data_IF_697614708019
#
_entry.id   IF_697614708019
#
_cell.length_a   1.000
_cell.length_b   1.000
_cell.length_c   1.000
_cell.angle_alpha   90.00
_cell.angle_beta   90.00
_cell.angle_gamma   90.00
#
_symmetry.space_group_name_H-M   'P 1'
#
loop_
_entity.id
_entity.type
_entity.pdbx_description
1 polymer ?
#
# COMPACT_ATOMS: atom_id res chain seq x y z
N UNK A 1 10.95 8.63 35.01
CA UNK A 1 9.77 8.65 33.94
C UNK A 1 10.60 7.43 32.92
N UNK A 2 9.80 6.72 32.42
CA UNK A 2 10.62 6.06 31.30
C UNK A 2 10.09 6.78 29.95
N UNK A 3 11.08 6.41 28.47
CA UNK A 3 10.81 6.88 27.07
C UNK A 3 9.30 6.80 26.83
N UNK A 4 8.02 5.60 27.06
CA UNK A 4 6.73 5.62 26.74
C UNK A 4 6.27 6.35 28.08
N UNK A 5 6.38 6.94 29.19
CA UNK A 5 5.40 7.55 29.93
C UNK A 5 5.98 9.57 29.41
N UNK A 6 7.15 9.35 28.97
CA UNK A 6 7.66 10.80 28.59
C UNK A 6 6.78 11.06 27.18
N UNK A 7 6.68 10.19 26.31
CA UNK A 7 6.25 10.29 25.02
C UNK A 7 4.80 10.68 25.48
N UNK A 8 3.84 9.86 25.89
CA UNK A 8 2.22 10.10 26.13
C UNK A 8 2.09 11.77 27.12
N UNK A 9 3.02 11.85 28.52
CA UNK A 9 2.75 13.29 28.41
C UNK A 9 2.61 14.58 27.51
N UNK A 10 3.69 13.92 26.58
CA UNK A 10 4.40 15.25 25.52
C UNK A 10 3.95 15.21 24.30
N UNK A 11 2.71 14.12 24.35
CA UNK A 11 2.38 13.63 22.50
C UNK A 11 1.78 14.43 22.19
N UNK A 12 1.06 15.25 22.23
CA UNK A 12 -0.12 16.65 21.69
C UNK A 12 1.54 17.59 21.19
N UNK A 13 2.83 18.12 22.08
CA UNK A 13 3.61 19.02 21.45
C UNK A 13 4.65 18.22 20.48
N UNK A 14 4.73 16.76 20.51
CA UNK A 14 5.64 15.90 19.26
C UNK A 14 4.50 16.43 18.30
N UNK A 15 3.14 15.78 18.58
CA UNK A 15 2.26 15.79 17.11
C UNK A 15 2.56 16.91 16.39
N UNK A 16 2.23 18.19 17.03
CA UNK A 16 2.16 19.52 16.78
C UNK A 16 3.46 19.75 16.08
N UNK A 17 4.27 19.68 16.74
CA UNK A 17 6.11 19.29 15.63
C UNK A 17 6.24 19.03 14.95
N UNK A 18 5.68 17.97 14.45
CA UNK A 18 5.58 17.15 13.42
C UNK A 18 4.28 17.81 12.33
N UNK A 19 3.75 18.32 12.48
CA UNK A 19 2.54 18.92 12.05
C UNK A 19 3.34 20.09 11.00
N UNK A 20 3.67 21.05 11.94
CA UNK A 20 4.39 21.80 11.38
C UNK A 20 5.55 21.47 10.65
N UNK A 21 6.37 20.26 10.57
CA UNK A 21 7.75 20.26 9.87
C UNK A 21 7.27 19.70 8.75
N UNK A 22 6.38 18.86 8.69
CA UNK A 22 5.72 18.39 7.40
C UNK A 22 4.49 18.97 7.00
N UNK A 23 4.20 20.46 6.97
CA UNK A 23 4.05 22.03 6.44
C UNK A 23 4.84 22.44 5.54
N UNK A 24 5.91 22.40 5.74
CA UNK A 24 7.40 22.47 5.03
C UNK A 24 7.65 21.23 3.48
N UNK A 25 7.81 21.92 2.51
CA UNK A 25 8.43 21.00 1.10
C UNK A 25 10.05 19.99 1.75
N UNK A 26 10.41 20.84 2.61
CA UNK A 26 11.55 20.24 3.10
C UNK A 26 11.54 18.93 3.77
N UNK A 27 10.62 19.20 5.08
CA UNK A 27 10.22 18.11 6.31
C UNK A 27 9.19 17.44 5.50
N UNK A 28 8.74 17.74 3.94
CA UNK A 28 7.53 16.53 3.39
C UNK A 28 8.70 15.95 2.91
N UNK A 29 9.09 15.92 2.16
CA UNK A 29 10.45 15.75 1.00
C UNK A 29 11.68 14.27 2.15
N UNK A 30 11.85 14.95 3.67
CA UNK A 30 12.59 13.83 4.36
C UNK A 30 11.56 12.77 4.69
N UNK A 31 10.31 13.12 4.99
CA UNK A 31 9.63 12.12 5.64
C UNK A 31 9.39 11.24 4.40
N UNK A 32 9.22 11.21 3.26
CA UNK A 32 9.05 10.81 1.89
C UNK A 32 10.21 9.57 1.67
N UNK A 33 11.30 10.46 1.98
CA UNK A 33 12.79 9.95 2.06
C UNK A 33 12.60 8.49 2.72
N UNK A 34 12.63 9.14 4.03
CA UNK A 34 12.15 7.94 5.18
C UNK A 34 11.29 6.64 5.27
N UNK A 35 10.28 7.12 4.38
CA UNK A 35 8.83 6.20 3.88
C UNK A 35 9.58 5.02 3.37
N UNK A 36 9.94 5.41 2.15
CA UNK A 36 10.59 4.97 0.76
C UNK A 36 11.33 4.18 1.30
N UNK A 37 12.32 4.74 2.01
CA UNK A 37 13.73 3.43 2.50
C UNK A 37 13.26 1.98 3.47
N UNK A 38 11.94 2.36 3.83
CA UNK A 38 11.85 1.54 5.07
C UNK A 38 10.78 0.54 3.79
N UNK A 39 9.61 1.00 3.29
CA UNK A 39 9.13 0.61 2.42
C UNK A 39 10.54 -0.44 1.53
N UNK A 40 10.96 0.04 0.74
CA UNK A 40 12.47 -0.90 0.02
C UNK A 40 12.93 -1.86 1.09
N UNK A 41 13.81 -1.47 2.16
CA UNK A 41 13.99 -2.14 3.00
C UNK A 41 13.10 -3.47 3.66
N UNK A 42 11.46 -3.04 4.02
CA UNK A 42 10.92 -4.05 3.64
C UNK A 42 10.26 -5.26 2.88
N UNK A 43 10.78 -4.97 1.96
CA UNK A 43 10.36 -5.96 0.29
C UNK A 43 11.62 -6.42 0.12
N UNK A 44 12.16 -5.91 0.43
CA UNK A 44 13.98 -6.17 0.24
C UNK A 44 14.35 -6.22 -1.51
N UNK A 45 13.62 -4.63 -1.61
CA UNK A 45 13.98 -3.58 -2.75
C UNK A 45 15.27 -3.85 -3.30
N UNK A 46 16.28 -3.54 -1.88
CA UNK A 46 17.61 -3.05 -2.01
C UNK A 46 17.64 -1.48 -1.74
N UNK A 47 18.67 -1.11 -1.56
CA UNK A 47 18.81 0.44 -1.49
C UNK A 47 18.41 1.48 -2.69
N UNK A 48 17.80 2.46 -2.35
CA UNK A 48 17.71 3.82 -3.57
C UNK A 48 18.58 4.25 -2.92
N UNK A 49 18.57 5.85 -3.76
CA UNK A 49 19.56 6.92 -3.95
C UNK A 49 19.31 8.01 -4.44
N UNK A 50 17.89 8.17 -3.88
CA UNK A 50 17.27 9.22 -3.66
C UNK A 50 17.79 10.43 -2.16
N UNK A 51 17.74 11.64 -2.79
CA UNK A 51 17.86 12.52 -1.86
C UNK A 51 17.11 13.57 -1.59
N UNK A 52 16.96 14.06 -0.31
CA UNK A 52 16.02 15.41 0.13
C UNK A 52 15.55 16.27 -1.52
N UNK A 53 16.97 17.25 -1.67
CA UNK A 53 17.53 17.81 -2.49
C UNK A 53 16.64 17.69 -3.72
N UNK A 54 17.09 16.66 -3.97
CA UNK A 54 16.50 15.94 -5.40
C UNK A 54 15.11 15.40 -5.56
N UNK A 55 14.74 15.48 -4.46
CA UNK A 55 13.01 15.01 -4.30
C UNK A 55 12.17 16.19 -4.72
N UNK A 56 13.07 17.21 -3.85
CA UNK A 56 12.49 18.80 -3.92
C UNK A 56 12.46 19.32 -5.67
N UNK A 57 13.30 18.88 -6.04
CA UNK A 57 13.41 19.24 -7.24
C UNK A 57 13.25 19.07 -8.79
N UNK A 58 12.85 17.65 -8.24
CA UNK A 58 12.61 16.69 -9.47
C UNK A 58 11.14 15.83 -9.19
N UNK A 59 10.75 16.48 -7.78
CA UNK A 59 9.20 15.28 -7.73
C UNK A 59 8.42 16.53 -7.32
N UNK A 60 9.07 17.06 -6.09
CA UNK A 60 7.68 17.90 -5.55
C UNK A 60 7.22 19.13 -6.30
N UNK A 61 8.47 19.22 -7.00
CA UNK A 61 8.22 20.91 -7.98
C UNK A 61 7.89 20.74 -8.69
N UNK A 62 7.58 19.42 -9.61
CA UNK A 62 6.75 18.86 -10.96
C UNK A 62 5.25 18.53 -11.08
N UNK A 63 4.43 18.64 -11.42
CA UNK A 63 3.13 18.29 -11.66
C UNK A 63 2.78 16.68 -12.10
N UNK A 64 2.14 15.88 -11.62
CA UNK A 64 1.79 15.23 -11.73
C UNK A 64 2.02 14.12 -13.12
N UNK A 65 2.91 13.58 -13.64
CA UNK A 65 2.77 12.64 -14.54
C UNK A 65 1.82 12.14 -15.22
N UNK A 66 0.63 11.82 -14.92
CA UNK A 66 -0.43 11.12 -15.29
C UNK A 66 -1.82 12.42 -15.79
N UNK A 67 -2.03 12.90 -14.46
CA UNK A 67 -2.88 13.75 -14.55
C UNK A 67 -2.90 15.35 -15.01
N UNK A 68 -1.51 15.77 -14.48
CA UNK A 68 -1.03 17.58 -14.46
C UNK A 68 -1.29 17.68 -12.95
N UNK A 69 -1.96 17.11 -12.11
CA UNK A 69 -1.99 18.08 -10.67
C UNK A 69 -0.66 18.50 -10.20
N UNK A 70 -0.73 19.70 -9.87
CA UNK A 70 0.02 20.60 -9.09
C UNK A 70 -0.03 20.70 -7.88
N UNK A 71 1.21 20.44 -6.99
CA UNK A 71 1.11 20.89 -5.56
C UNK A 71 1.81 20.22 -5.29
N UNK A 72 3.11 20.17 -4.24
CA UNK A 72 3.98 19.40 -3.25
C UNK A 72 3.45 18.76 -2.24
N UNK A 73 2.33 19.15 -1.82
CA UNK A 73 1.40 18.41 -0.86
C UNK A 73 0.82 16.88 -1.43
N UNK A 74 0.45 17.03 -2.12
CA UNK A 74 -0.18 16.04 -3.27
C UNK A 74 0.89 15.00 -4.18
N UNK A 75 1.97 15.51 -4.33
CA UNK A 75 2.91 14.89 -5.10
C UNK A 75 3.48 13.90 -4.43
N UNK A 76 4.06 12.70 -4.88
CA UNK A 76 5.49 11.68 -4.26
C UNK A 76 5.85 11.44 -5.28
N UNK A 77 6.32 9.94 -5.34
CA UNK A 77 7.11 9.46 -6.29
C UNK A 77 5.96 8.07 -6.52
N UNK A 78 5.89 7.66 -7.75
CA UNK A 78 5.35 6.36 -8.18
C UNK A 78 6.82 6.09 -9.13
N UNK A 79 6.83 4.24 -8.49
CA UNK A 79 8.22 3.41 -8.85
C UNK A 79 7.70 2.97 -10.47
N UNK A 80 8.85 3.00 -11.20
CA UNK A 80 8.34 2.71 -12.92
C UNK A 80 8.42 1.26 -13.27
N UNK A 81 9.29 0.72 -12.15
CA UNK A 81 9.57 -1.18 -11.70
C UNK A 81 8.83 -1.25 -10.19
N UNK A 82 7.90 -1.72 -9.76
CA UNK A 82 7.62 -1.89 -8.32
C UNK A 82 8.82 -3.09 -7.80
N UNK A 83 9.44 -3.67 -8.44
CA UNK A 83 10.54 -4.65 -7.98
C UNK A 83 11.99 -4.25 -7.42
N UNK A 84 12.15 -2.99 -7.81
CA UNK A 84 13.40 -1.87 -7.42
C UNK A 84 12.98 -1.17 -6.69
N UNK A 85 14.13 -0.61 -5.93
CA UNK A 85 14.02 0.41 -5.00
C UNK A 85 13.73 1.93 -6.16
N UNK A 86 13.55 2.62 -4.71
CA UNK A 86 13.54 4.03 -5.15
C UNK A 86 14.46 4.95 -5.59
N UNK A 87 14.49 5.05 -6.77
CA UNK A 87 16.29 5.18 -7.62
C UNK A 87 16.13 6.07 -8.29
N UNK A 88 16.66 7.23 -8.59
CA UNK A 88 16.45 8.21 -9.42
C UNK A 88 15.97 8.04 -10.75
N UNK A 89 16.56 7.14 -11.46
CA UNK A 89 15.50 6.53 -12.75
C UNK A 89 14.93 5.27 -12.42
N UNK A 90 14.61 5.09 -11.27
CA UNK A 90 12.98 4.64 -11.19
C UNK A 90 12.06 5.08 -10.60
N UNK A 91 11.55 6.30 -10.65
CA UNK A 91 10.76 7.27 -9.85
C UNK A 91 10.11 8.34 -10.84
N UNK A 92 8.85 8.74 -10.92
CA UNK A 92 8.44 9.85 -11.23
C UNK A 92 7.59 10.50 -10.75
N UNK A 93 7.42 11.78 -10.54
CA UNK A 93 5.86 12.75 -10.09
C UNK A 93 4.64 11.65 -10.33
N UNK A 94 3.94 11.41 -8.97
CA UNK A 94 2.56 11.19 -9.18
C UNK A 94 1.96 11.39 -7.91
N UNK A 95 0.46 11.82 -8.38
CA UNK A 95 -0.11 12.11 -7.18
C UNK A 95 -0.85 11.46 -6.30
N UNK A 96 -1.38 11.41 -5.40
CA UNK A 96 -1.80 9.95 -4.50
C UNK A 96 -3.40 9.30 -5.39
N UNK A 97 -3.92 10.14 -5.52
CA UNK A 97 -4.82 9.83 -6.73
C UNK A 97 -4.47 9.21 -7.36
N UNK A 98 -3.91 9.03 -8.77
CA UNK A 98 -3.42 8.23 -9.80
C UNK A 98 -2.22 7.38 -9.18
N UNK A 99 -1.51 7.37 -7.95
CA UNK A 99 -0.47 6.40 -7.71
C UNK A 99 -1.67 5.56 -6.84
N UNK A 100 -2.62 5.63 -6.27
CA UNK A 100 -3.81 4.85 -5.98
C UNK A 100 -4.61 4.40 -6.91
N UNK A 101 -4.95 4.74 -8.09
CA UNK A 101 -5.78 4.00 -9.29
C UNK A 101 -5.05 2.81 -10.17
N UNK A 102 -3.71 2.98 -10.05
CA UNK A 102 -2.75 2.42 -10.70
C UNK A 102 -2.40 1.07 -9.63
N UNK A 103 -1.94 1.11 -8.33
CA UNK A 103 -1.79 0.49 -7.49
C UNK A 103 -3.27 -0.47 -7.42
N UNK A 104 -4.55 -0.07 -7.79
CA UNK A 104 -5.95 -0.77 -7.43
C UNK A 104 -5.82 -1.38 -8.16
N UNK A 105 -5.62 -1.32 -10.04
CA UNK A 105 -5.66 -1.78 -10.97
C UNK A 105 -4.41 -2.85 -11.08
N UNK A 106 -3.34 -2.89 -10.98
CA UNK A 106 -2.42 -4.01 -11.01
C UNK A 106 -2.10 -4.69 -9.83
N UNK A 107 -2.81 -4.26 -8.21
CA UNK A 107 -3.29 -5.58 -7.20
C UNK A 107 -4.81 -6.30 -7.52
N UNK A 108 -5.50 -5.83 -8.37
CA UNK A 108 -6.68 -6.46 -8.57
C UNK A 108 -6.40 -7.36 -9.21
N UNK A 109 -6.45 -8.63 -8.79
CA UNK A 109 -6.57 -10.27 -9.15
C UNK A 109 -7.86 -10.82 -9.38
N UNK A 110 -8.54 -11.18 -10.51
CA UNK A 110 -9.74 -11.74 -10.41
C UNK A 110 -9.84 -12.73 -9.40
N UNK A 111 -10.82 -12.91 -8.95
CA UNK A 111 -11.53 -13.54 -7.93
C UNK A 111 -12.59 -14.19 -8.80
N UNK A 112 -12.44 -15.91 -8.58
CA UNK A 112 -13.56 -17.05 -8.96
C UNK A 112 -14.35 -17.60 -7.80
N UNK A 113 -15.20 -17.49 -7.98
CA UNK A 113 -16.54 -18.14 -6.98
C UNK A 113 -17.07 -19.45 -7.16
N UNK A 114 -16.90 -20.28 -6.37
CA UNK A 114 -17.28 -21.85 -6.47
C UNK A 114 -18.27 -22.22 -5.46
N UNK A 115 -19.35 -22.75 -5.58
CA UNK A 115 -20.04 -23.92 -4.99
C UNK A 115 -19.23 -24.98 -3.94
N UNK A 116 -19.51 -25.56 -3.16
CA UNK A 116 -19.01 -26.64 -2.43
C UNK A 116 -18.51 -27.21 -3.17
N UNK A 117 -19.25 -28.05 -3.95
CA UNK A 117 -19.21 -29.27 -5.29
C UNK A 117 -18.13 -28.52 -6.45
N UNK A 118 -18.14 -27.76 -6.23
CA UNK A 118 -16.61 -26.86 -7.74
C UNK A 118 -17.38 -26.55 -8.79
N UNK A 119 -18.54 -26.30 -8.82
CA UNK A 119 -19.00 -25.24 -10.05
C UNK A 119 -18.74 -23.96 -9.81
N UNK A 120 -18.80 -23.47 -10.81
CA UNK A 120 -18.21 -21.77 -10.80
C UNK A 120 -19.45 -20.94 -11.06
N UNK A 121 -19.49 -20.01 -10.07
CA UNK A 121 -20.88 -19.63 -9.73
C UNK A 121 -20.95 -18.16 -10.42
N UNK A 122 -19.26 -17.38 -10.38
CA UNK A 122 -19.26 -16.29 -10.83
C UNK A 122 -17.78 -15.70 -11.03
N UNK A 123 -17.10 -14.94 -11.84
CA UNK A 123 -15.80 -14.35 -12.08
C UNK A 123 -16.07 -12.82 -11.21
N UNK A 124 -15.34 -12.42 -10.34
CA UNK A 124 -15.29 -10.95 -10.00
C UNK A 124 -13.87 -10.32 -10.39
N UNK A 125 -14.17 -9.43 -10.80
CA UNK A 125 -12.96 -8.72 -10.79
C UNK A 125 -11.70 -8.42 -9.86
N UNK A 126 -12.35 -8.62 -8.22
CA UNK A 126 -11.07 -8.52 -7.28
C UNK A 126 -12.25 -8.68 -6.20
N UNK A 127 -11.42 -9.05 -4.78
CA UNK A 127 -12.07 -9.41 -3.33
C UNK A 127 -12.27 -8.41 -2.86
N UNK A 128 -12.05 -7.20 -3.80
CA UNK A 128 -12.78 -5.77 -3.26
C UNK A 128 -14.11 -5.57 -3.71
N UNK A 129 -14.55 -6.22 -5.22
CA UNK A 129 -15.71 -6.10 -5.79
C UNK A 129 -16.52 -6.95 -5.01
N UNK A 130 -16.51 -7.81 -4.55
CA UNK A 130 -16.66 -9.42 -3.84
C UNK A 130 -17.53 -8.45 -2.57
N UNK A 131 -16.44 -7.61 -1.95
CA UNK A 131 -16.75 -6.84 -0.64
C UNK A 131 -18.17 -6.10 -0.86
N UNK A 132 -18.25 -5.37 -1.68
CA UNK A 132 -19.05 -4.37 -1.91
C UNK A 132 -20.73 -5.04 -2.31
N UNK A 133 -20.40 -6.35 -3.07
CA UNK A 133 -21.37 -7.49 -2.96
C UNK A 133 -21.93 -8.01 -1.71
N UNK A 134 -21.56 -7.83 -0.53
CA UNK A 134 -22.27 -8.25 0.35
C UNK A 134 -20.90 -9.38 1.05
N UNK A 135 -19.87 -9.97 0.83
CA UNK A 135 -18.51 -10.28 0.96
C UNK A 135 -17.56 -10.29 1.89
N UNK A 136 -17.12 -10.84 3.20
CA UNK A 136 -15.93 -10.32 3.69
C UNK A 136 -14.55 -10.07 2.49
N UNK A 137 -14.76 -8.83 2.33
CA UNK A 137 -12.81 -9.27 1.39
C UNK A 137 -11.57 -10.05 1.50
N UNK A 138 -11.47 -9.66 3.19
CA UNK A 138 -10.72 -10.64 3.76
C UNK A 138 -10.16 -11.49 3.85
N UNK A 139 -11.71 -12.12 4.16
CA UNK A 139 -11.97 -13.57 3.99
C UNK A 139 -11.86 -14.26 2.86
N UNK A 140 -12.74 -13.72 1.74
CA UNK A 140 -12.06 -14.24 0.56
C UNK A 140 -10.73 -14.17 0.42
N UNK A 141 -9.64 -13.26 0.34
CA UNK A 141 -8.53 -13.65 0.23
C UNK A 141 -7.88 -14.98 0.54
N UNK A 142 -8.33 -14.76 2.24
CA UNK A 142 -7.59 -15.84 2.84
C UNK A 142 -8.14 -17.08 2.62
N UNK A 143 -9.42 -16.89 1.89
CA UNK A 143 -9.93 -18.53 0.66
C UNK A 143 -8.90 -18.68 -0.18
N UNK A 144 -9.09 -17.68 -1.04
CA UNK A 144 -8.00 -17.75 -2.13
C UNK A 144 -6.64 -17.78 -2.06
N UNK A 145 -5.98 -17.77 -1.07
CA UNK A 145 -4.69 -18.11 -0.71
C UNK A 145 -4.66 -19.38 0.15
N UNK A 146 -5.82 -20.57 1.08
CA UNK A 146 -5.95 -21.39 1.31
C UNK A 146 -5.62 -21.14 2.76
N UNK A 147 -5.72 -20.06 3.36
CA UNK A 147 -5.73 -19.68 4.73
C UNK A 147 -4.76 -18.63 5.27
N UNK A 148 -4.17 -18.25 6.67
CA UNK A 148 -3.86 -17.36 6.86
C UNK A 148 -3.09 -17.58 8.08
N UNK A 149 -1.93 -16.36 8.18
CA UNK A 149 -0.52 -16.91 9.47
C UNK A 149 -1.69 -16.55 10.96
N UNK A 150 -2.15 -16.95 11.90
CA UNK A 150 -2.55 -16.64 13.05
C UNK A 150 -1.76 -16.22 13.96
N UNK A 151 -1.36 -14.83 14.06
CA UNK A 151 -0.38 -14.49 15.09
C UNK A 151 -0.56 -14.66 16.89
N UNK A 152 -1.83 -15.10 17.02
CA UNK A 152 -2.73 -15.09 18.31
C UNK A 152 -1.99 -17.04 18.41
N UNK A 153 -2.62 -17.54 17.48
CA UNK A 153 -1.78 -19.42 17.59
C UNK A 153 -0.73 -19.23 17.33
N UNK A 154 0.00 -18.53 16.69
CA UNK A 154 1.34 -18.70 16.23
C UNK A 154 1.23 -19.88 15.20
N UNK A 155 0.27 -19.97 14.60
CA UNK A 155 0.31 -21.38 13.23
C UNK A 155 -0.60 -20.82 11.89
N UNK A 156 -0.35 -21.06 10.77
CA UNK A 156 -0.76 -20.84 9.74
C UNK A 156 -2.26 -21.46 9.91
N UNK A 157 -3.75 -21.16 9.80
CA UNK A 157 -4.71 -21.79 9.61
C UNK A 157 -5.42 -21.69 8.18
N UNK A 158 -5.92 -22.55 8.29
CA UNK A 158 -6.48 -23.19 6.46
C UNK A 158 -7.99 -22.34 6.44
N UNK A 159 -8.18 -21.79 5.66
CA UNK A 159 -9.47 -21.63 5.60
C UNK A 159 -9.97 -21.38 3.80
N UNK A 160 -11.03 -22.77 3.84
CA UNK A 160 -11.04 -23.53 2.41
C UNK A 160 -12.78 -22.80 2.18
N UNK A 161 -13.65 -21.86 2.69
CA UNK A 161 -14.60 -21.02 2.32
C UNK A 161 -15.11 -19.75 3.50
N UNK A 162 -15.80 -19.27 2.47
CA UNK A 162 -16.17 -18.43 3.19
C UNK A 162 -17.83 -17.84 2.30
N UNK A 163 -18.85 -17.95 3.24
CA UNK A 163 -20.09 -18.00 2.79
C UNK A 163 -21.05 -19.06 2.15
N UNK A 164 -20.34 -20.28 2.39
CA UNK A 164 -20.57 -21.39 1.75
C UNK A 164 -20.36 -21.28 0.26
N UNK A 165 -19.25 -20.82 0.20
CA UNK A 165 -18.30 -20.75 -1.27
C UNK A 165 -16.60 -21.31 -1.04
N UNK A 166 -16.37 -22.03 -1.83
CA UNK A 166 -14.73 -21.64 -2.38
C UNK A 166 -14.66 -20.59 -3.39
N UNK A 167 -13.17 -19.87 -3.15
CA UNK A 167 -12.68 -18.98 -3.86
C UNK A 167 -11.25 -19.42 -4.32
N UNK A 168 -10.81 -18.82 -5.32
CA UNK A 168 -9.87 -18.92 -5.67
C UNK A 168 -9.45 -17.63 -6.86
N UNK A 169 -7.39 -17.67 -7.03
CA UNK A 169 -7.53 -16.65 -7.50
C UNK A 169 -6.96 -17.38 -9.05
N UNK A 170 -7.18 -18.19 -9.33
CA UNK A 170 -7.01 -19.44 -10.53
C UNK A 170 -8.31 -20.23 -10.47
N UNK A 171 -8.91 -20.18 -12.04
CA UNK A 171 -9.69 -21.37 -12.37
C UNK A 171 -9.45 -22.58 -11.85
N UNK A 172 -10.48 -23.26 -11.52
CA UNK A 172 -10.27 -24.46 -10.66
C UNK A 172 -10.55 -25.66 -12.15
#
# INVERSE_FOLDING_TARGET
>A
MNKREYYYTNRERFLEKKKEELNTIEGRAKNLLRCYEKEDKKNNRGKGNLTTEWLIDNILSKPCSHCGKEGWKVIGCNRLDNTKPHTIDNVEPCCVECNREMWGKEASKKVYQYTLDGKLVKEWESATECGKNGYNRCSVRDCCKGGRYSPQRKKWVNIVQHKGYKWSYEPL
#
